data_IF_443015654802
#
_entry.id   IF_443015654802
#
_cell.length_a   1.000
_cell.length_b   1.000
_cell.length_c   1.000
_cell.angle_alpha   90.00
_cell.angle_beta   90.00
_cell.angle_gamma   90.00
#
_symmetry.space_group_name_H-M   'P 1'
#
loop_
_entity.id
_entity.type
_entity.pdbx_description
1 polymer ?
#
# COMPACT_ATOMS: atom_id res chain seq x y z
N UNK A 1 25.17 -20.00 -33.22
CA UNK A 1 23.74 -20.22 -32.37
C UNK A 1 23.67 -19.01 -31.39
N UNK A 2 24.73 -18.50 -30.61
CA UNK A 2 24.77 -17.42 -29.12
C UNK A 2 24.62 -15.79 -29.95
N UNK A 3 24.51 -15.57 -31.34
CA UNK A 3 25.06 -14.33 -32.15
C UNK A 3 22.96 -14.10 -32.43
N UNK A 4 22.44 -15.39 -32.84
CA UNK A 4 21.06 -15.22 -32.81
C UNK A 4 20.06 -15.20 -31.77
N UNK A 5 20.49 -16.05 -30.67
CA UNK A 5 20.09 -15.97 -29.33
C UNK A 5 20.06 -14.38 -28.84
N UNK A 6 21.29 -13.38 -28.78
CA UNK A 6 21.82 -12.30 -28.43
C UNK A 6 20.72 -11.33 -29.72
N UNK A 7 20.33 -12.04 -31.30
CA UNK A 7 19.56 -10.52 -31.98
C UNK A 7 18.58 -10.78 -31.42
N UNK A 8 17.63 -12.14 -31.67
CA UNK A 8 16.17 -12.39 -30.80
C UNK A 8 16.19 -11.94 -29.31
N UNK A 9 16.81 -11.54 -28.50
CA UNK A 9 16.96 -10.67 -27.41
C UNK A 9 16.96 -9.49 -27.26
N UNK A 10 17.49 -8.50 -28.21
CA UNK A 10 17.98 -6.97 -28.49
C UNK A 10 16.62 -7.07 -29.70
N UNK A 11 16.35 -7.72 -30.11
CA UNK A 11 14.87 -7.66 -31.36
C UNK A 11 13.51 -7.38 -29.45
N UNK A 12 13.42 -8.20 -29.02
CA UNK A 12 12.76 -8.70 -28.21
C UNK A 12 12.84 -7.35 -27.24
N UNK A 13 13.90 -6.55 -27.04
CA UNK A 13 14.29 -5.45 -26.02
C UNK A 13 13.82 -4.75 -26.74
N UNK A 14 13.99 -4.05 -27.78
CA UNK A 14 13.79 -2.95 -28.81
C UNK A 14 11.87 -3.05 -29.13
N UNK A 15 11.24 -4.17 -28.96
CA UNK A 15 9.97 -4.34 -28.95
C UNK A 15 9.26 -4.25 -27.58
N UNK A 16 10.16 -4.17 -26.68
CA UNK A 16 9.10 -4.31 -24.96
C UNK A 16 9.83 -3.43 -25.01
N UNK A 17 10.79 -2.43 -25.74
CA UNK A 17 11.30 -0.88 -25.62
C UNK A 17 10.20 -0.45 -26.43
N UNK A 18 9.65 -0.42 -27.74
CA UNK A 18 8.40 0.25 -28.31
C UNK A 18 7.25 0.36 -27.31
N UNK A 19 6.47 -0.65 -26.86
CA UNK A 19 5.54 -1.04 -26.44
C UNK A 19 5.74 0.46 -25.08
N UNK A 20 7.44 0.40 -24.01
CA UNK A 20 6.97 0.89 -23.53
C UNK A 20 7.60 2.27 -23.37
N UNK A 21 8.44 3.08 -24.52
CA UNK A 21 8.88 4.48 -24.94
C UNK A 21 7.53 5.40 -25.27
N UNK A 22 6.65 4.45 -26.36
CA UNK A 22 5.25 4.95 -26.52
C UNK A 22 4.90 5.60 -24.98
N UNK A 23 4.93 5.43 -23.47
CA UNK A 23 4.66 5.57 -22.72
C UNK A 23 4.77 7.04 -22.89
N UNK A 24 6.26 7.75 -22.43
CA UNK A 24 6.25 8.63 -22.29
C UNK A 24 5.77 10.20 -23.78
N UNK A 25 5.70 9.62 -24.70
CA UNK A 25 4.71 9.85 -25.55
C UNK A 25 3.17 10.26 -25.94
N UNK A 26 2.77 8.82 -25.28
CA UNK A 26 1.17 8.80 -24.83
C UNK A 26 1.06 9.83 -23.63
N UNK A 27 1.99 10.22 -23.04
CA UNK A 27 1.71 10.67 -21.73
C UNK A 27 1.95 12.38 -21.91
N UNK A 28 2.47 12.95 -22.86
CA UNK A 28 2.76 14.00 -23.49
C UNK A 28 1.37 14.23 -24.51
N UNK A 29 0.89 13.35 -25.10
CA UNK A 29 0.02 13.88 -25.76
C UNK A 29 -1.39 13.70 -25.24
N UNK A 30 -1.31 13.06 -24.09
CA UNK A 30 -1.87 13.47 -22.75
C UNK A 30 -2.31 14.68 -22.01
N UNK A 31 -1.78 15.58 -22.64
CA UNK A 31 -1.11 16.77 -21.66
C UNK A 31 -0.64 16.47 -20.11
N UNK A 32 -0.09 15.28 -19.73
CA UNK A 32 0.02 15.12 -18.02
C UNK A 32 1.51 15.93 -18.23
N UNK A 33 1.73 16.44 -16.86
CA UNK A 33 2.93 17.25 -16.65
C UNK A 33 3.79 16.09 -16.19
N UNK A 34 5.15 16.89 -16.47
CA UNK A 34 6.29 15.79 -16.19
C UNK A 34 7.07 16.81 -15.16
N UNK A 35 7.79 16.31 -14.32
CA UNK A 35 8.67 17.24 -13.32
C UNK A 35 9.39 17.90 -13.74
N UNK A 36 9.44 19.25 -13.24
CA UNK A 36 10.28 20.34 -13.75
C UNK A 36 11.66 19.77 -12.95
N UNK A 37 11.71 19.30 -12.46
CA UNK A 37 13.00 19.10 -11.57
C UNK A 37 14.07 18.36 -12.83
N UNK A 38 15.61 18.87 -12.78
CA UNK A 38 16.54 18.42 -13.84
C UNK A 38 16.30 16.63 -13.89
N UNK A 39 16.91 16.20 -14.94
CA UNK A 39 16.52 15.06 -15.26
C UNK A 39 18.07 14.23 -14.65
N UNK A 40 19.44 15.46 -14.74
CA UNK A 40 20.49 15.13 -14.42
C UNK A 40 20.47 14.82 -13.11
N UNK A 41 19.95 15.32 -12.60
CA UNK A 41 19.72 14.82 -10.54
C UNK A 41 19.41 13.04 -10.36
N UNK A 42 19.85 12.74 -9.58
CA UNK A 42 19.40 11.26 -9.30
C UNK A 42 18.12 11.32 -8.15
N UNK A 43 16.75 10.63 -9.00
CA UNK A 43 15.62 10.30 -8.24
C UNK A 43 15.65 9.05 -7.27
N UNK A 44 14.70 9.36 -6.43
CA UNK A 44 15.00 7.99 -5.45
C UNK A 44 13.25 7.47 -5.39
N UNK A 45 13.27 5.83 -5.42
CA UNK A 45 12.31 5.53 -5.44
C UNK A 45 12.31 4.35 -4.04
N UNK A 46 11.34 4.66 -3.18
CA UNK A 46 11.44 3.83 -2.00
C UNK A 46 10.35 2.95 -2.28
N UNK A 47 10.45 1.93 -1.73
CA UNK A 47 9.50 0.70 -1.98
C UNK A 47 9.23 0.26 -0.13
N UNK A 48 8.20 0.33 0.55
CA UNK A 48 7.48 -0.54 1.30
C UNK A 48 6.75 -1.81 1.59
N UNK A 49 7.52 -3.21 1.91
CA UNK A 49 7.15 -4.48 2.23
C UNK A 49 6.09 -4.11 3.60
N UNK A 50 5.24 -3.57 3.93
CA UNK A 50 4.39 -3.81 4.79
C UNK A 50 5.03 -4.68 6.01
N UNK A 51 5.18 -4.83 7.38
CA UNK A 51 4.73 -5.95 8.41
C UNK A 51 5.74 -7.16 7.89
N UNK A 52 7.03 -6.99 7.23
CA UNK A 52 7.50 -7.80 6.41
C UNK A 52 8.99 -7.95 7.60
N UNK A 53 9.04 -8.53 8.29
CA UNK A 53 10.09 -8.86 9.46
C UNK A 53 11.68 -9.47 8.52
N UNK A 54 12.65 -8.98 8.86
CA UNK A 54 14.00 -10.15 8.23
C UNK A 54 14.17 -11.37 8.18
N UNK A 55 14.15 -12.10 9.16
CA UNK A 55 13.60 -13.00 9.26
C UNK A 55 12.87 -13.75 8.59
N UNK A 56 11.79 -13.53 8.54
CA UNK A 56 10.28 -14.11 7.13
C UNK A 56 11.03 -13.10 6.07
N UNK A 57 11.51 -12.38 5.73
CA UNK A 57 12.29 -11.89 4.40
C UNK A 57 12.98 -12.99 3.43
N UNK A 58 14.06 -13.67 4.90
CA UNK A 58 15.34 -14.30 4.24
C UNK A 58 14.45 -15.51 4.16
N UNK A 59 13.49 -16.03 4.59
CA UNK A 59 12.60 -17.61 4.68
C UNK A 59 11.80 -17.21 3.26
N UNK A 60 11.47 -16.12 3.22
CA UNK A 60 10.46 -15.99 1.96
C UNK A 60 11.21 -16.18 0.52
N UNK A 61 12.69 -15.60 0.56
CA UNK A 61 13.97 -15.75 -0.52
C UNK A 61 14.40 -17.12 -0.42
N UNK A 62 14.71 -17.87 0.69
CA UNK A 62 15.00 -19.42 0.76
C UNK A 62 13.80 -20.20 -0.45
N UNK A 63 12.37 -20.14 0.28
CA UNK A 63 10.84 -20.66 -0.49
C UNK A 63 10.60 -20.26 -1.73
N UNK A 64 11.43 -19.56 -2.28
CA UNK A 64 11.33 -18.93 -4.00
C UNK A 64 10.15 -17.90 -4.06
N UNK A 65 9.72 -17.18 -2.77
CA UNK A 65 8.32 -16.39 -2.98
C UNK A 65 8.94 -15.45 -3.19
N UNK A 66 9.71 -14.52 -3.13
CA UNK A 66 10.16 -13.29 -3.59
C UNK A 66 11.21 -13.82 -4.68
N UNK A 67 11.08 -14.24 -6.14
CA UNK A 67 11.85 -15.02 -6.85
C UNK A 67 12.85 -13.81 -8.15
N UNK A 68 11.90 -12.72 -8.29
CA UNK A 68 12.91 -11.49 -9.05
C UNK A 68 13.52 -10.76 -7.43
N UNK A 69 13.30 -10.62 -6.53
CA UNK A 69 14.03 -10.00 -5.40
C UNK A 69 15.40 -10.98 -5.26
N UNK A 70 15.06 -12.29 -5.33
CA UNK A 70 16.29 -13.07 -5.45
C UNK A 70 17.51 -13.40 -5.87
N UNK A 71 16.91 -13.23 -7.68
CA UNK A 71 17.22 -13.17 -8.37
C UNK A 71 18.63 -11.69 -8.55
N UNK A 72 18.29 -10.89 -8.21
CA UNK A 72 18.57 -9.61 -8.42
C UNK A 72 19.60 -9.52 -7.51
N UNK A 73 19.16 -9.78 -6.07
CA UNK A 73 20.88 -9.92 -4.77
C UNK A 73 21.60 -10.78 -5.19
N UNK A 74 21.19 -12.21 -5.98
CA UNK A 74 22.20 -13.00 -6.71
C UNK A 74 22.80 -12.40 -7.55
N UNK A 75 22.58 -11.48 -8.29
CA UNK A 75 23.20 -10.64 -9.18
C UNK A 75 23.87 -9.29 -8.83
N UNK A 76 23.86 -9.18 -7.32
CA UNK A 76 24.47 -8.43 -7.17
C UNK A 76 24.07 -6.46 -7.47
N UNK A 77 22.63 -6.90 -7.73
CA UNK A 77 22.16 -5.35 -7.69
C UNK A 77 21.42 -4.91 -6.85
N UNK A 78 20.84 -5.54 -5.88
CA UNK A 78 20.66 -5.36 -4.36
C UNK A 78 21.17 -5.94 -3.33
N UNK A 79 21.54 -5.52 -2.10
CA UNK A 79 21.98 -5.77 -1.18
C UNK A 79 20.98 -6.65 0.13
N UNK A 80 20.86 -7.35 0.42
CA UNK A 80 19.76 -7.48 2.48
C UNK A 80 20.52 -7.26 3.18
N UNK A 81 19.89 -5.48 3.79
CA UNK A 81 20.64 -5.42 5.21
C UNK A 81 19.14 -5.70 5.98
N UNK A 82 19.86 -6.01 7.48
CA UNK A 82 18.85 -6.10 8.13
C UNK A 82 19.23 -4.53 8.88
N UNK A 83 18.10 -3.92 9.79
CA UNK A 83 17.90 -2.64 10.00
C UNK A 83 17.16 -3.47 11.69
N UNK A 84 16.87 -2.25 12.96
CA UNK A 84 15.98 -2.47 14.02
C UNK A 84 15.10 -1.54 13.50
N UNK A 85 13.69 -1.65 13.35
CA UNK A 85 13.00 -0.64 13.77
C UNK A 85 12.35 0.04 15.14
N UNK A 86 12.48 1.42 15.42
CA UNK A 86 11.98 2.09 16.36
C UNK A 86 11.06 1.58 16.83
N UNK A 87 11.06 1.92 18.43
CA UNK A 87 9.73 1.48 19.56
C UNK A 87 8.92 3.20 19.03
N UNK A 88 7.62 3.16 19.13
CA UNK A 88 6.83 1.53 18.51
C UNK A 88 7.14 1.41 17.64
N UNK A 89 6.73 -0.49 17.28
CA UNK A 89 6.92 -0.65 16.34
C UNK A 89 5.65 -1.14 14.89
N UNK A 90 4.98 0.73 15.07
CA UNK A 90 4.17 0.77 13.90
C UNK A 90 4.33 1.66 12.64
N UNK A 91 3.54 1.74 11.76
CA UNK A 91 3.37 2.07 10.28
C UNK A 91 2.97 3.70 10.45
N UNK A 92 2.76 4.28 11.79
CA UNK A 92 2.68 5.48 11.57
C UNK A 92 3.81 6.70 12.62
N UNK A 93 4.50 5.42 13.13
CA UNK A 93 5.67 6.06 13.85
C UNK A 93 6.88 6.09 13.01
N UNK A 94 6.84 5.09 12.23
CA UNK A 94 7.98 4.40 10.93
C UNK A 94 7.86 5.69 9.88
N UNK A 95 6.43 5.74 9.43
CA UNK A 95 6.83 6.97 8.46
C UNK A 95 7.10 8.33 8.83
N UNK A 96 6.19 8.96 9.84
CA UNK A 96 6.71 10.05 10.71
C UNK A 96 8.46 10.40 10.54
N UNK A 97 8.75 9.03 11.67
CA UNK A 97 10.38 9.25 11.78
C UNK A 97 11.21 9.18 9.76
N UNK A 98 10.09 8.50 8.80
CA UNK A 98 10.59 8.67 7.55
C UNK A 98 11.10 9.94 6.67
N UNK A 99 9.12 10.58 6.52
CA UNK A 99 9.72 11.38 6.47
C UNK A 99 9.66 12.78 6.62
N UNK A 100 9.29 12.84 8.27
CA UNK A 100 9.35 14.60 8.54
C UNK A 100 10.67 14.25 10.10
N UNK A 101 11.55 13.29 10.04
CA UNK A 101 12.39 13.43 10.87
C UNK A 101 11.86 13.32 12.38
N UNK A 102 10.65 13.16 12.04
CA UNK A 102 9.90 13.22 13.85
C UNK A 102 9.08 11.91 13.52
N UNK A 103 9.10 11.58 14.93
CA UNK A 103 8.15 10.76 15.50
C UNK A 103 7.75 10.54 17.35
N UNK A 104 7.78 11.95 17.70
CA UNK A 104 7.63 12.06 18.89
C UNK A 104 6.17 12.40 18.80
N UNK A 105 5.11 11.39 20.33
CA UNK A 105 3.86 11.91 20.35
C UNK A 105 3.30 10.70 19.10
N UNK A 106 3.62 9.99 18.74
CA UNK A 106 3.01 8.70 18.07
C UNK A 106 3.32 7.47 18.97
N UNK A 107 2.47 7.15 19.67
CA UNK A 107 3.03 5.62 20.97
C UNK A 107 2.42 4.99 19.83
N UNK A 108 1.88 4.29 19.28
CA UNK A 108 1.46 3.53 18.01
C UNK A 108 0.30 3.79 17.08
N UNK A 109 -0.35 2.77 16.47
CA UNK A 109 -1.54 2.82 15.58
C UNK A 109 -2.56 3.59 16.34
N UNK A 110 -2.93 3.40 17.44
CA UNK A 110 -4.15 3.61 17.89
C UNK A 110 -3.49 4.21 19.44
N UNK A 111 -3.87 5.66 20.03
CA UNK A 111 -3.73 5.92 21.22
C UNK A 111 -4.96 6.95 21.73
N UNK A 112 -4.58 7.22 23.02
CA UNK A 112 -5.85 8.21 23.42
C UNK A 112 -4.40 9.41 24.32
N UNK A 113 -4.70 10.87 23.53
CA UNK A 113 -4.30 12.09 24.18
C UNK A 113 -4.65 12.31 25.25
N UNK A 114 -4.38 12.47 26.21
CA UNK A 114 -4.64 13.07 27.57
C UNK A 114 -4.90 14.59 27.79
N UNK A 115 -4.10 15.21 26.76
CA UNK A 115 -4.18 16.68 26.93
C UNK A 115 -4.84 17.39 26.28
N UNK A 116 -5.43 16.27 24.78
CA UNK A 116 -6.68 16.98 24.02
C UNK A 116 -8.01 15.75 24.17
N UNK A 117 -7.90 15.09 25.07
CA UNK A 117 -8.77 14.38 25.46
C UNK A 117 -9.48 13.68 24.16
N UNK A 118 -8.81 12.99 23.06
CA UNK A 118 -8.98 12.52 22.10
C UNK A 118 -8.31 11.42 21.67
N UNK A 119 -9.04 10.22 21.01
CA UNK A 119 -9.06 9.08 20.65
C UNK A 119 -8.43 9.18 19.33
N UNK A 120 -7.30 9.51 19.19
CA UNK A 120 -5.94 8.97 17.86
C UNK A 120 -6.42 7.46 17.22
N UNK A 121 -6.93 7.82 15.68
CA UNK A 121 -6.77 6.05 15.28
C UNK A 121 -6.46 6.36 13.79
N UNK A 122 -4.94 5.94 13.50
CA UNK A 122 -4.07 5.96 12.28
C UNK A 122 -4.92 5.28 11.30
N UNK A 123 -5.84 4.79 10.95
CA UNK A 123 -6.54 4.58 10.17
C UNK A 123 -8.02 5.71 9.69
N UNK A 124 -8.45 6.25 10.57
CA UNK A 124 -8.82 7.22 10.43
C UNK A 124 -8.43 9.00 9.42
N UNK A 125 -8.53 9.44 8.69
CA UNK A 125 -8.41 10.31 8.46
C UNK A 125 -7.90 11.85 8.59
N UNK A 126 -8.76 12.18 9.69
CA UNK A 126 -8.73 13.29 10.28
C UNK A 126 -7.40 12.98 11.32
N UNK A 127 -7.65 11.85 12.49
CA UNK A 127 -6.39 11.60 12.86
C UNK A 127 -5.10 11.70 12.10
N UNK A 128 -4.99 10.94 11.44
CA UNK A 128 -3.79 11.33 10.80
C UNK A 128 -3.40 12.58 9.64
N UNK A 129 -4.69 13.24 9.75
CA UNK A 129 -4.41 14.52 9.23
C UNK A 129 -3.55 15.46 10.40
N UNK A 130 -4.21 15.55 11.22
CA UNK A 130 -4.15 16.26 12.57
C UNK A 130 -2.48 16.32 13.26
N UNK A 131 -1.91 14.96 13.15
CA UNK A 131 -0.64 14.26 13.18
C UNK A 131 0.55 14.84 12.06
N UNK A 132 0.06 14.75 11.57
CA UNK A 132 0.58 15.67 9.56
C UNK A 132 1.01 16.83 10.12
N UNK A 133 -0.30 17.33 10.27
CA UNK A 133 0.18 19.11 10.52
C UNK A 133 0.91 19.30 11.59
N UNK A 134 0.74 18.52 13.08
CA UNK A 134 1.85 19.00 13.86
C UNK A 134 3.34 18.77 13.65
N UNK A 135 3.97 17.66 12.66
CA UNK A 135 4.91 17.70 12.12
C UNK A 135 5.94 19.65 11.94
N UNK A 136 6.96 19.88 12.32
CA UNK A 136 7.50 20.86 12.26
C UNK A 136 8.54 21.18 11.05
N UNK A 137 9.63 19.66 10.59
CA UNK A 137 10.27 19.59 9.75
C UNK A 137 9.27 19.27 8.27
N UNK A 138 10.42 20.00 7.09
CA UNK A 138 10.02 19.60 5.72
C UNK A 138 10.12 18.11 5.63
N UNK A 139 8.74 18.17 4.78
CA UNK A 139 8.19 16.39 4.60
C UNK A 139 9.96 16.05 3.46
N UNK A 140 10.05 15.00 3.65
CA UNK A 140 11.19 14.10 2.35
C UNK A 140 10.55 14.00 1.36
N UNK A 141 9.01 13.87 0.66
CA UNK A 141 8.48 13.49 -0.75
C UNK A 141 8.13 14.93 -1.15
N UNK A 142 8.34 16.28 -0.48
CA UNK A 142 7.96 17.06 -1.76
C UNK A 142 8.42 17.11 -2.79
N UNK A 143 7.58 17.84 -3.79
CA UNK A 143 7.93 17.61 -5.60
C UNK A 143 7.70 16.31 -5.94
N UNK A 144 7.42 15.52 -5.07
CA UNK A 144 7.17 13.86 -5.44
C UNK A 144 6.07 13.17 -5.37
N UNK A 145 6.20 11.74 -5.53
CA UNK A 145 4.55 11.25 -5.30
C UNK A 145 4.80 9.93 -3.97
N UNK A 146 3.58 9.87 -3.29
CA UNK A 146 3.23 8.89 -2.22
C UNK A 146 1.88 8.00 -2.39
N UNK A 147 2.25 7.08 -2.52
CA UNK A 147 0.94 5.29 -3.08
C UNK A 147 0.61 4.90 -1.63
N UNK A 148 -0.27 4.78 -1.08
CA UNK A 148 -0.17 3.96 0.06
C UNK A 148 0.01 4.12 1.40
N UNK A 149 -0.13 5.33 1.95
CA UNK A 149 0.53 5.47 3.74
C UNK A 149 -0.75 6.27 4.07
N UNK A 150 0.15 6.49 5.47
CA UNK A 150 -0.62 7.41 6.56
C UNK A 150 -0.13 8.75 6.29
N UNK A 151 0.77 9.21 6.40
CA UNK A 151 0.97 10.78 5.79
C UNK A 151 1.65 10.84 4.72
N UNK A 152 1.19 11.99 3.94
CA UNK A 152 1.86 12.55 2.79
C UNK A 152 3.17 12.44 1.99
N UNK A 153 4.22 12.94 3.62
CA UNK A 153 5.50 13.33 3.73
C UNK A 153 5.96 14.55 2.76
N UNK A 154 4.62 15.63 2.84
CA UNK A 154 4.00 16.86 1.61
C UNK A 154 4.52 16.34 0.17
N UNK A 155 4.21 15.00 -0.41
CA UNK A 155 4.08 14.56 -1.95
C UNK A 155 3.26 15.55 -2.44
N UNK A 156 3.24 16.06 -3.86
CA UNK A 156 2.41 16.68 -4.51
C UNK A 156 1.65 15.70 -4.84
N UNK A 157 2.00 14.19 -5.33
CA UNK A 157 0.71 13.60 -5.92
C UNK A 157 0.46 12.36 -4.95
N UNK A 158 -0.51 12.46 -4.11
CA UNK A 158 -0.96 11.36 -3.24
C UNK A 158 -2.23 10.58 -3.58
N UNK A 159 -1.92 9.21 -3.36
CA UNK A 159 -3.03 8.28 -3.92
C UNK A 159 -3.06 7.03 -2.76
N UNK A 160 -4.33 6.84 -1.86
CA UNK A 160 -4.99 5.86 -1.59
C UNK A 160 -3.85 6.40 0.12
N UNK A 161 -3.81 7.48 0.71
CA UNK A 161 -3.22 8.23 1.79
C UNK A 161 -4.28 9.20 3.18
N UNK A 162 -4.11 8.06 3.79
CA UNK A 162 -5.03 8.08 4.95
C UNK A 162 -5.78 9.14 5.30
N UNK A 163 -4.01 10.44 5.41
CA UNK A 163 -4.29 12.03 5.50
C UNK A 163 -4.82 12.79 4.63
N UNK A 164 -5.12 12.46 3.53
CA UNK A 164 -5.82 13.33 2.57
C UNK A 164 -7.18 13.15 2.61
N UNK A 165 -8.00 11.90 2.66
CA UNK A 165 -9.10 11.65 2.53
C UNK A 165 -10.13 12.76 2.79
N UNK A 166 -9.94 13.65 3.66
CA UNK A 166 -10.76 14.25 3.84
C UNK A 166 -10.28 15.98 3.69
N UNK A 167 -8.75 16.27 3.47
CA UNK A 167 -8.64 17.47 2.92
C UNK A 167 -8.24 17.26 1.66
N UNK A 168 -8.64 17.45 0.24
CA UNK A 168 -8.14 17.33 -0.99
C UNK A 168 -7.21 18.66 -1.29
N UNK A 169 -6.21 19.03 -0.91
CA UNK A 169 -5.29 19.87 -0.90
C UNK A 169 -4.55 20.09 -2.25
N UNK A 170 -4.51 20.83 -3.26
CA UNK A 170 -4.43 21.11 -4.21
C UNK A 170 -3.16 19.78 -5.24
N UNK A 171 -4.16 19.18 -5.73
CA UNK A 171 -3.01 17.82 -6.63
C UNK A 171 -2.33 18.52 -7.61
N UNK A 172 -0.96 19.29 -7.72
CA UNK A 172 -0.28 19.81 -8.65
C UNK A 172 0.22 18.70 -9.99
N UNK A 173 0.39 17.38 -9.78
CA UNK A 173 0.36 16.27 -10.43
C UNK A 173 -0.79 16.09 -10.15
N UNK A 174 -1.51 16.49 -12.22
CA UNK A 174 -2.78 16.34 -12.40
C UNK A 174 -3.15 14.55 -12.72
N UNK A 175 -2.95 13.80 -11.86
CA UNK A 175 -2.81 12.29 -12.32
C UNK A 175 -4.46 12.06 -11.08
N UNK A 176 -5.59 12.16 -11.50
CA UNK A 176 -7.30 11.38 -11.03
C UNK A 176 -6.78 10.05 -11.75
N UNK A 177 -7.11 9.31 -10.27
CA UNK A 177 -7.31 7.26 -10.52
C UNK A 177 -8.22 7.21 -11.69
N UNK A 178 -9.23 8.11 -12.12
CA UNK A 178 -9.62 8.14 -13.38
C UNK A 178 -8.55 7.68 -14.37
N UNK A 179 -7.73 8.79 -14.72
CA UNK A 179 -6.53 8.39 -15.77
C UNK A 179 -5.70 7.39 -15.54
N UNK A 180 -5.47 6.75 -14.69
CA UNK A 180 -5.22 5.29 -14.11
C UNK A 180 -5.63 4.48 -14.64
N UNK A 181 -7.05 4.26 -14.26
CA UNK A 181 -8.31 3.33 -15.08
C UNK A 181 -8.21 3.53 -16.54
N UNK A 182 -8.21 4.81 -16.87
CA UNK A 182 -8.17 4.84 -18.58
C UNK A 182 -7.26 5.05 -18.96
N UNK A 183 -6.06 4.36 -18.49
CA UNK A 183 -4.16 4.27 -19.02
C UNK A 183 -4.62 2.58 -18.88
N UNK A 184 -5.51 2.14 -18.43
CA UNK A 184 -5.32 0.51 -17.70
C UNK A 184 -6.34 -0.12 -18.65
N UNK A 185 -7.29 1.13 -19.36
CA UNK A 185 -8.58 0.43 -20.14
C UNK A 185 -8.36 0.30 -21.19
N UNK A 186 -7.69 1.51 -21.89
CA UNK A 186 -6.84 1.75 -23.26
C UNK A 186 -5.65 0.47 -23.45
N UNK A 187 -5.37 -0.01 -22.34
CA UNK A 187 -4.46 -0.69 -22.69
C UNK A 187 -5.33 -1.89 -22.38
N UNK A 188 -5.83 -2.69 -23.40
CA UNK A 188 -6.81 -3.86 -23.27
C UNK A 188 -6.23 -5.35 -22.77
N UNK A 189 -4.86 -5.41 -22.87
CA UNK A 189 -4.01 -6.33 -22.10
C UNK A 189 -4.11 -6.14 -20.88
N UNK A 190 -3.78 -5.22 -20.57
CA UNK A 190 -3.78 -4.63 -19.07
C UNK A 190 -4.56 -5.00 -18.12
N UNK A 191 -5.87 -4.16 -18.66
CA UNK A 191 -7.41 -4.51 -18.41
C UNK A 191 -7.75 -5.98 -18.16
N UNK A 192 -7.46 -6.96 -19.35
CA UNK A 192 -7.65 -8.35 -18.84
C UNK A 192 -6.81 -9.31 -18.21
N UNK A 193 -5.74 -8.60 -17.53
CA UNK A 193 -4.40 -8.94 -16.99
C UNK A 193 -5.21 -8.79 -15.93
N UNK A 194 -5.96 -7.93 -15.59
CA UNK A 194 -6.16 -7.12 -14.10
C UNK A 194 -7.33 -8.25 -13.93
N UNK A 195 -8.43 -8.19 -14.86
CA UNK A 195 -9.27 -8.93 -14.69
C UNK A 195 -9.00 -10.20 -14.21
N UNK A 196 -8.58 -11.04 -14.80
CA UNK A 196 -7.86 -12.38 -14.65
C UNK A 196 -7.10 -12.47 -13.79
N UNK A 197 -6.63 -11.54 -12.68
CA UNK A 197 -5.97 -11.58 -11.27
C UNK A 197 -7.16 -11.37 -10.19
N UNK A 198 -7.51 -10.20 -10.59
CA UNK A 198 -9.45 -10.52 -10.05
C UNK A 198 -10.06 -11.88 -10.06
N UNK A 199 -10.37 -12.81 -10.94
CA UNK A 199 -10.60 -13.81 -11.50
C UNK A 199 -10.27 -14.97 -10.79
N UNK A 200 -8.80 -14.88 -10.39
CA UNK A 200 -7.81 -16.15 -9.64
C UNK A 200 -8.15 -15.93 -8.60
N UNK A 201 -7.63 -15.12 -8.09
CA UNK A 201 -8.13 -14.58 -6.44
C UNK A 201 -9.59 -14.73 -5.99
N UNK A 202 -10.00 -14.13 -6.71
CA UNK A 202 -12.15 -14.37 -6.40
C UNK A 202 -11.94 -16.00 -5.78
N UNK A 203 -11.55 -16.76 -6.83
CA UNK A 203 -11.60 -18.22 -7.04
C UNK A 203 -10.63 -18.74 -5.86
N UNK A 204 -9.49 -18.35 -5.64
CA UNK A 204 -8.84 -18.46 -4.73
C UNK A 204 -9.29 -18.55 -2.88
N UNK A 205 -9.73 -16.85 -3.10
CA UNK A 205 -10.64 -16.93 -2.00
C UNK A 205 -11.51 -17.53 -1.64
N UNK A 206 -12.60 -17.80 -2.68
CA UNK A 206 -14.07 -18.46 -2.96
C UNK A 206 -13.46 -20.17 -1.91
N UNK A 207 -12.23 -20.31 -2.60
CA UNK A 207 -11.69 -21.99 -2.37
C UNK A 207 -11.04 -22.30 -0.81
N UNK A 208 -10.75 -20.63 -0.25
CA UNK A 208 -9.92 -20.78 1.19
C UNK A 208 -11.25 -20.74 2.30
N UNK A 209 -11.88 -19.69 1.77
CA UNK A 209 -12.90 -19.75 2.47
C UNK A 209 -14.22 -21.20 2.57
N UNK A 210 -14.10 -21.19 1.59
CA UNK A 210 -14.52 -23.28 1.39
C UNK A 210 -14.33 -24.12 2.65
N UNK A 211 -13.01 -23.89 2.41
CA UNK A 211 -11.52 -24.65 3.23
C UNK A 211 -12.07 -24.37 4.70
N UNK A 212 -11.92 -23.23 4.76
CA UNK A 212 -11.48 -22.93 6.59
C UNK A 212 -13.14 -22.54 6.96
N UNK A 213 -14.33 -22.55 6.31
CA UNK A 213 -15.32 -22.99 6.72
C UNK A 213 -15.45 -24.51 7.13
N UNK A 214 -15.24 -25.62 6.51
CA UNK A 214 -14.90 -26.66 6.80
C UNK A 214 -14.22 -27.31 8.07
N UNK A 215 -13.18 -26.25 8.54
CA UNK A 215 -12.77 -26.42 9.33
C UNK A 215 -13.41 -25.40 10.82
N UNK A 216 -13.58 -24.32 10.53
CA UNK A 216 -14.35 -23.67 11.94
C UNK A 216 -15.44 -23.18 11.73
N UNK A 217 -16.45 -23.31 10.48
CA UNK A 217 -18.19 -23.16 10.70
C UNK A 217 -18.76 -21.29 10.77
N UNK A 218 -17.72 -20.73 10.21
CA UNK A 218 -17.93 -19.27 10.66
C UNK A 218 -18.25 -18.51 9.57
N UNK A 219 -19.38 -17.81 8.43
CA UNK A 219 -19.68 -17.51 7.21
C UNK A 219 -19.45 -16.40 6.90
N UNK A 220 -19.63 -15.28 7.97
CA UNK A 220 -19.83 -13.72 8.19
C UNK A 220 -18.43 -13.14 7.93
N UNK A 221 -17.40 -13.11 8.63
CA UNK A 221 -16.17 -12.85 8.68
C UNK A 221 -15.52 -12.80 6.90
N UNK A 222 -15.44 -13.88 6.53
CA UNK A 222 -14.96 -14.71 5.73
C UNK A 222 -15.51 -14.07 4.23
N UNK A 223 -16.86 -13.51 3.92
CA UNK A 223 -17.22 -12.60 2.95
C UNK A 223 -16.84 -11.01 3.09
N UNK A 224 -16.69 -10.94 3.85
CA UNK A 224 -15.88 -9.15 4.57
C UNK A 224 -14.41 -9.61 4.56
N UNK A 225 -14.00 -10.41 4.49
CA UNK A 225 -12.38 -10.21 4.10
C UNK A 225 -11.81 -11.07 2.73
N UNK A 226 -12.55 -11.48 2.43
CA UNK A 226 -12.84 -11.81 0.37
C UNK A 226 -12.70 -10.33 -0.23
N UNK A 227 -14.23 -9.29 0.65
CA UNK A 227 -14.08 -8.26 -0.53
C UNK A 227 -12.96 -7.50 0.12
N UNK A 228 -12.48 -7.07 0.86
CA UNK A 228 -11.24 -6.62 1.84
C UNK A 228 -10.05 -7.12 0.70
N UNK A 229 -10.58 -8.33 0.86
CA UNK A 229 -8.69 -8.90 0.02
C UNK A 229 -8.69 -8.70 -1.35
N UNK A 230 -9.82 -8.82 -2.21
CA UNK A 230 -10.09 -8.32 -3.57
C UNK A 230 -9.85 -7.04 -3.71
N UNK A 231 -10.30 -6.12 -3.49
CA UNK A 231 -10.69 -4.76 -3.21
C UNK A 231 -9.30 -3.90 -2.88
N UNK A 232 -8.89 -4.07 -1.58
CA UNK A 232 -7.86 -3.33 -1.13
C UNK A 232 -6.37 -4.13 -1.32
N UNK A 233 -5.81 -5.80 -1.76
CA UNK A 233 -4.81 -5.84 -1.77
C UNK A 233 -4.77 -6.29 -2.98
N UNK A 234 -5.25 -6.46 -3.70
CA UNK A 234 -5.28 -6.86 -5.92
C UNK A 234 -5.00 -5.80 -6.25
N UNK A 235 -6.39 -5.34 -6.75
CA UNK A 235 -6.51 -4.09 -7.54
C UNK A 235 -5.88 -2.19 -6.79
N UNK A 236 -5.47 -2.10 -5.52
CA UNK A 236 -5.12 -1.20 -5.02
C UNK A 236 -3.35 -1.36 -5.10
N UNK A 237 -2.96 -2.86 -5.02
CA UNK A 237 -1.97 -3.02 -5.27
C UNK A 237 -1.27 -2.65 -6.85
N UNK A 238 -1.82 -3.07 -7.95
CA UNK A 238 -1.66 -2.87 -9.25
C UNK A 238 -2.11 -1.67 -9.68
N UNK A 239 -2.49 -0.97 -8.99
CA UNK A 239 -3.01 0.46 -9.20
C UNK A 239 -2.06 1.44 -8.62
N UNK A 240 -1.62 1.34 -7.42
CA UNK A 240 -0.14 1.77 -6.91
C UNK A 240 0.93 1.49 -7.76
N UNK A 241 1.28 0.36 -8.54
CA UNK A 241 2.17 -0.20 -9.15
C UNK A 241 2.47 0.70 -10.65
N UNK A 242 1.09 1.34 -10.96
CA UNK A 242 0.90 1.40 -12.14
C UNK A 242 1.09 3.00 -12.05
N UNK A 243 0.59 3.75 -10.81
CA UNK A 243 0.88 4.87 -10.60
C UNK A 243 2.34 5.68 -10.33
N UNK A 244 3.39 4.35 -10.08
CA UNK A 244 4.79 4.89 -9.83
C UNK A 244 5.55 4.37 -10.96
N UNK A 245 5.16 3.73 -11.63
CA UNK A 245 5.80 3.23 -13.25
C UNK A 245 5.43 4.70 -13.99
N UNK A 246 4.53 5.43 -13.76
CA UNK A 246 4.08 6.54 -14.79
C UNK A 246 4.79 7.67 -13.92
N UNK A 247 5.19 8.02 -13.02
CA UNK A 247 5.50 8.75 -12.03
C UNK A 247 7.28 8.66 -12.77
N UNK A 248 7.71 7.36 -12.38
CA UNK A 248 9.14 7.20 -13.08
C UNK A 248 9.36 7.65 -14.79
N UNK A 249 8.31 7.45 -15.74
CA UNK A 249 8.20 8.14 -16.62
C UNK A 249 8.14 9.41 -16.61
N UNK A 250 7.47 10.19 -16.16
CA UNK A 250 7.51 11.55 -15.73
C UNK A 250 8.36 12.26 -14.59
N UNK A 251 9.42 11.38 -14.68
CA UNK A 251 10.58 12.00 -14.33
C UNK A 251 10.93 12.81 -13.03
N UNK A 252 9.53 11.89 -11.92
CA UNK A 252 9.63 12.72 -10.53
C UNK A 252 10.81 12.31 -9.97
N UNK A 253 11.13 13.15 -8.90
CA UNK A 253 12.67 13.28 -7.91
C UNK A 253 12.07 12.16 -7.23
N UNK A 254 11.25 12.15 -6.39
CA UNK A 254 11.16 11.29 -5.13
C UNK A 254 9.74 10.37 -5.79
N UNK A 255 9.80 8.78 -5.19
CA UNK A 255 8.57 8.37 -4.90
C UNK A 255 8.84 6.91 -3.93
N UNK A 256 7.93 7.00 -3.46
CA UNK A 256 7.44 6.29 -2.41
C UNK A 256 6.12 5.29 -2.47
N UNK A 257 5.98 4.04 -2.41
CA UNK A 257 4.84 3.04 -2.29
C UNK A 257 5.17 2.12 -1.56
N UNK A 258 4.08 1.74 -1.00
CA UNK A 258 3.68 1.27 0.40
C UNK A 258 2.96 0.04 -0.08
N UNK A 259 3.09 -1.40 0.20
CA UNK A 259 2.27 -2.95 0.01
C UNK A 259 1.98 -3.44 0.92
N UNK A 260 0.50 -2.77 1.80
CA UNK A 260 0.49 -3.21 2.60
C UNK A 260 -0.40 -4.56 2.47
N UNK A 261 -0.41 -5.49 1.22
CA UNK A 261 -0.94 -6.58 1.63
C UNK A 261 -0.44 -7.98 1.52
N UNK A 262 1.03 -7.90 2.84
CA UNK A 262 1.49 -8.95 3.17
C UNK A 262 0.42 -8.51 4.42
N UNK A 263 1.29 -7.48 5.35
CA UNK A 263 0.47 -6.70 6.65
C UNK A 263 -0.77 -7.10 6.71
N UNK A 264 -1.86 -6.81 6.11
CA UNK A 264 -3.28 -6.75 6.50
C UNK A 264 -3.75 -9.16 6.47
N UNK A 265 -3.09 -9.64 5.64
CA UNK A 265 -3.07 -10.85 5.58
C UNK A 265 -2.89 -11.56 7.16
N UNK A 266 -1.44 -10.93 7.07
CA UNK A 266 -0.10 -11.65 8.49
C UNK A 266 -1.08 -11.02 9.95
N UNK A 267 -1.65 -10.07 9.81
CA UNK A 267 -2.54 -9.62 11.04
C UNK A 267 -3.98 -10.67 11.34
N UNK A 268 -4.79 -10.63 10.01
CA UNK A 268 -5.82 -11.68 9.94
C UNK A 268 -5.72 -13.06 10.24
N UNK A 269 -4.75 -13.78 9.56
CA UNK A 269 -4.25 -15.09 9.55
C UNK A 269 -3.09 -15.53 10.03
N UNK A 270 -1.87 -14.70 10.74
CA UNK A 270 -0.86 -14.80 11.31
C UNK A 270 -0.53 -14.52 9.85
N UNK A 271 1.50 -13.98 10.39
CA UNK A 271 2.43 -13.57 9.62
C UNK A 271 3.32 -15.04 9.02
N UNK A 272 3.25 -16.16 9.27
CA UNK A 272 4.06 -17.77 8.18
C UNK A 272 2.23 -18.10 7.64
N UNK A 273 1.38 -17.79 7.87
CA UNK A 273 0.19 -18.41 6.59
C UNK A 273 0.27 -18.21 5.27
N UNK A 274 -0.05 -19.25 4.79
CA UNK A 274 -0.47 -19.28 2.85
C UNK A 274 -0.74 -18.32 2.62
N UNK A 275 -1.87 -17.55 3.01
CA UNK A 275 -2.21 -16.53 2.35
C UNK A 275 -0.75 -14.77 2.48
N UNK A 276 -0.70 -14.80 3.91
CA UNK A 276 0.43 -13.59 3.95
C UNK A 276 1.64 -13.91 2.72
N UNK A 277 2.21 -15.09 3.07
CA UNK A 277 3.12 -15.68 2.04
C UNK A 277 2.87 -15.83 0.45
N UNK A 278 1.95 -16.19 0.07
CA UNK A 278 1.24 -16.10 -1.23
C UNK A 278 1.39 -14.85 -2.02
N UNK A 279 0.79 -13.48 -0.79
CA UNK A 279 0.97 -12.56 -1.15
C UNK A 279 1.80 -11.85 -1.67
N UNK A 280 3.20 -11.90 -1.23
CA UNK A 280 4.52 -11.93 -1.16
C UNK A 280 5.00 -11.93 -2.94
N UNK A 281 4.44 -13.08 -3.07
CA UNK A 281 4.68 -12.94 -5.08
C UNK A 281 3.95 -12.25 -5.65
N UNK A 282 2.71 -11.81 -5.26
CA UNK A 282 2.26 -10.47 -6.13
C UNK A 282 2.92 -9.43 -6.12
N UNK A 283 3.77 -9.26 -4.84
CA UNK A 283 4.51 -7.90 -4.54
C UNK A 283 5.64 -7.74 -5.09
N UNK A 284 6.24 -9.06 -5.33
CA UNK A 284 7.56 -8.96 -5.96
C UNK A 284 7.09 -8.79 -7.24
N UNK A 285 6.58 -9.30 -7.97
CA UNK A 285 6.29 -9.17 -9.80
C UNK A 285 5.71 -7.73 -10.17
N UNK A 286 5.26 -6.72 -8.67
CA UNK A 286 4.79 -5.12 -8.72
C UNK A 286 6.41 -4.40 -8.53
N UNK A 287 7.17 -5.18 -7.58
CA UNK A 287 8.44 -4.17 -7.58
C UNK A 287 9.36 -4.64 -8.75
N UNK A 288 9.34 -6.51 -9.50
CA UNK A 288 9.55 -5.86 -10.34
C UNK A 288 9.49 -4.97 -11.56
N UNK A 289 8.15 -4.33 -11.93
CA UNK A 289 7.59 -3.82 -12.86
C UNK A 289 8.11 -2.23 -12.83
N UNK A 290 8.30 -1.91 -11.43
CA UNK A 290 9.22 -0.71 -11.11
C UNK A 290 10.07 -0.38 -11.02
N UNK A 291 10.99 -1.51 -10.69
CA UNK A 291 12.46 -1.60 -10.85
C UNK A 291 12.80 -1.64 -12.38
N UNK A 292 12.29 -2.90 -13.23
CA UNK A 292 12.37 -2.18 -14.35
C UNK A 292 12.20 -1.14 -15.12
N UNK A 293 11.34 -0.43 -14.84
CA UNK A 293 10.64 1.11 -15.15
C UNK A 293 11.85 2.32 -15.00
N UNK A 294 12.43 1.81 -13.94
CA UNK A 294 13.51 2.90 -13.16
C UNK A 294 14.91 2.40 -13.60
N UNK A 295 15.08 1.38 -14.68
CA UNK A 295 16.15 1.27 -15.79
C UNK A 295 15.93 1.73 -16.92
N UNK A 296 14.50 1.84 -17.69
CA UNK A 296 14.36 2.60 -18.69
C UNK A 296 14.20 3.79 -18.76
N UNK A 297 14.27 4.92 -17.55
CA UNK A 297 13.40 5.95 -17.31
C UNK A 297 14.65 6.68 -18.19
N UNK A 298 14.30 7.80 -18.12
CA UNK A 298 15.17 9.19 -18.44
C UNK A 298 16.41 9.68 -17.65
N UNK A 299 15.16 9.87 -16.21
CA UNK A 299 15.72 10.11 -14.94
C UNK A 299 16.53 8.70 -14.20
N UNK A 300 17.85 8.96 -14.07
CA UNK A 300 18.32 7.92 -13.31
C UNK A 300 17.70 7.47 -11.30
N UNK A 301 17.52 6.45 -11.25
CA UNK A 301 16.76 6.51 -10.26
C UNK A 301 17.93 5.44 -8.91
N UNK A 302 17.92 5.48 -7.61
CA UNK A 302 18.09 4.73 -6.52
C UNK A 302 16.80 4.15 -6.16
N UNK A 303 16.73 2.94 -5.96
CA UNK A 303 15.64 2.24 -5.72
C UNK A 303 16.11 1.17 -4.19
N UNK A 304 15.20 1.89 -3.18
CA UNK A 304 15.29 1.06 -1.89
C UNK A 304 13.96 0.41 -1.78
N UNK A 305 14.45 -0.52 -0.88
CA UNK A 305 13.17 -1.40 -0.51
C UNK A 305 13.39 -2.33 0.96
N UNK A 306 12.10 -1.74 1.30
CA UNK A 306 12.04 -1.35 3.08
C UNK A 306 11.10 -2.42 3.35
N UNK A 307 11.16 -2.49 4.71
CA UNK A 307 10.00 -2.64 5.32
C UNK A 307 10.05 -2.00 6.85
N UNK A 308 8.94 -1.41 7.41
CA UNK A 308 8.61 -0.66 8.41
C UNK A 308 8.90 -1.50 9.54
N UNK A 309 8.09 -2.52 9.71
CA UNK A 309 8.34 -3.25 11.22
C UNK A 309 8.21 -4.80 10.55
N UNK A 310 8.19 -5.58 11.77
CA UNK A 310 7.91 -6.94 11.70
C UNK A 310 6.75 -7.40 12.23
N UNK A 311 6.38 -8.75 12.24
CA UNK A 311 4.94 -8.97 12.76
C UNK A 311 5.96 -10.27 13.88
N UNK A 312 4.64 -10.88 14.80
CA UNK A 312 4.79 -11.82 15.43
C UNK A 312 3.39 -12.49 15.73
N UNK A 313 3.56 -14.17 15.81
CA UNK A 313 1.99 -14.31 16.12
C UNK A 313 1.94 -14.35 17.56
N UNK A 314 0.82 -14.08 17.69
CA UNK A 314 -0.25 -13.65 19.15
C UNK A 314 -1.54 -14.40 19.18
N UNK A 315 -2.00 -14.83 20.36
CA UNK A 315 -3.54 -14.89 20.36
C UNK A 315 -4.15 -14.06 21.29
N UNK A 316 -5.26 -13.49 20.51
CA UNK A 316 -5.96 -12.23 21.54
C UNK A 316 -6.38 -12.76 22.84
N UNK A 317 -6.13 -11.99 24.01
CA UNK A 317 -6.06 -12.42 24.84
C UNK A 317 -7.20 -12.83 25.82
N UNK A 318 -8.34 -12.31 24.92
CA UNK A 318 -10.01 -13.27 25.39
C UNK A 318 -9.38 -14.42 25.12
N UNK A 319 -9.14 -14.94 24.26
CA UNK A 319 -9.04 -16.51 24.12
C UNK A 319 -7.80 -17.27 25.03
N UNK A 320 -7.06 -16.83 25.86
CA UNK A 320 -6.64 -17.57 26.77
C UNK A 320 -7.21 -17.07 27.95
N UNK A 321 -7.44 -15.90 28.45
CA UNK A 321 -8.11 -15.42 29.49
C UNK A 321 -9.30 -15.74 29.92
N UNK A 322 -10.25 -15.87 29.05
CA UNK A 322 -11.94 -16.00 29.02
C UNK A 322 -12.55 -14.89 29.16
N UNK A 323 -12.31 -14.01 29.37
CA UNK A 323 -12.78 -12.51 29.67
C UNK A 323 -11.60 -11.92 29.18
N UNK A 324 -12.24 -10.27 28.27
CA UNK A 324 -11.44 -9.27 27.45
C UNK A 324 -10.55 -8.80 28.34
N UNK A 325 -10.07 -8.36 27.64
CA UNK A 325 -8.33 -7.19 28.80
C UNK A 325 -9.19 -6.35 29.37
N UNK A 326 -10.45 -5.45 29.01
CA UNK A 326 -10.94 -4.48 29.76
C UNK A 326 -11.73 -5.18 31.29
N UNK A 327 -12.49 -6.06 31.00
CA UNK A 327 -12.92 -6.91 32.24
C UNK A 327 -11.71 -7.55 32.93
N UNK A 328 -10.78 -7.79 32.63
CA UNK A 328 -9.71 -8.45 33.81
C UNK A 328 -8.80 -7.16 33.87
N UNK A 329 -8.36 -6.07 33.66
CA UNK A 329 -8.20 -4.98 34.47
C UNK A 329 -9.25 -4.39 35.20
N UNK A 330 -10.41 -4.03 34.79
CA UNK A 330 -11.63 -4.10 35.72
C UNK A 330 -12.00 -4.74 36.84
N UNK A 331 -11.39 -5.55 37.13
CA UNK A 331 -11.65 -6.50 38.10
C UNK A 331 -10.25 -6.79 38.82
N UNK A 332 -9.20 -6.43 38.40
CA UNK A 332 -8.00 -6.27 39.24
C UNK A 332 -7.15 -5.46 39.51
N UNK A 333 -7.52 -4.31 39.28
CA UNK A 333 -7.45 -2.54 39.55
C UNK A 333 -8.06 -1.44 39.70
N UNK A 334 -7.58 -1.59 41.03
CA UNK A 334 -8.76 -0.99 41.92
C UNK A 334 -8.96 0.39 41.45
N UNK A 335 -10.06 1.07 41.24
CA UNK A 335 -10.19 2.09 40.44
C UNK A 335 -10.45 2.75 39.47
N UNK A 336 -9.71 1.71 38.50
CA UNK A 336 -9.90 2.24 36.90
C UNK A 336 -11.17 1.84 36.65
N UNK A 337 -11.50 2.79 35.90
CA UNK A 337 -12.92 2.95 34.90
C UNK A 337 -12.46 2.66 33.11
N UNK A 338 -12.71 1.24 32.89
CA UNK A 338 -12.23 1.35 31.84
C UNK A 338 -13.71 1.58 30.71
N UNK A 339 -13.40 2.80 30.22
CA UNK A 339 -14.37 2.54 28.71
C UNK A 339 -14.08 2.02 27.63
N UNK A 340 -15.50 0.97 27.40
CA UNK A 340 -15.03 0.18 26.21
C UNK A 340 -15.74 0.94 25.16
N UNK A 341 -14.77 1.33 24.51
CA UNK A 341 -15.28 2.02 23.07
C UNK A 341 -15.19 1.35 21.61
N UNK A 342 -15.46 0.32 21.81
CA UNK A 342 -15.48 -0.85 20.72
C UNK A 342 -17.23 -0.65 20.35
N UNK A 343 -17.69 0.21 21.80
CA UNK A 343 -19.72 0.83 20.76
C UNK A 343 -19.20 1.90 19.64
N UNK A 344 -18.34 2.77 20.00
CA UNK A 344 -17.78 4.05 18.74
C UNK A 344 -17.56 3.61 17.86
N UNK A 345 -16.98 1.75 17.66
CA UNK A 345 -17.03 1.58 16.64
C UNK A 345 -17.77 0.30 16.14
N UNK A 346 -19.19 1.01 16.19
CA UNK A 346 -20.27 1.01 15.33
C UNK A 346 -20.01 0.63 14.03
N UNK A 347 -19.99 -0.41 12.98
CA UNK A 347 -19.61 -0.97 11.68
C UNK A 347 -20.94 0.43 10.81
N UNK A 348 -21.69 1.08 11.51
CA UNK A 348 -22.64 2.03 10.62
C UNK A 348 -21.57 3.50 10.58
N UNK A 349 -21.03 3.22 11.67
CA UNK A 349 -19.93 4.67 11.93
C UNK A 349 -18.82 4.55 10.80
N UNK A 350 -18.33 3.70 10.77
CA UNK A 350 -17.75 3.46 9.75
C UNK A 350 -17.81 2.98 8.20
N UNK A 351 -19.38 2.26 7.84
CA UNK A 351 -19.57 2.30 6.74
C UNK A 351 -20.09 3.91 6.06
N UNK A 352 -20.95 4.23 7.52
CA UNK A 352 -21.29 5.46 7.19
C UNK A 352 -19.97 6.88 6.79
N UNK A 353 -18.67 7.03 7.35
CA UNK A 353 -17.62 7.81 7.20
C UNK A 353 -17.18 7.30 5.45
N UNK A 354 -17.15 5.83 5.23
CA UNK A 354 -16.42 5.22 3.83
C UNK A 354 -17.59 5.35 3.06
N UNK A 355 -18.64 5.43 2.66
CA UNK A 355 -20.20 5.79 2.29
C UNK A 355 -19.62 7.91 1.65
N UNK A 356 -19.52 8.20 3.15
CA UNK A 356 -19.67 9.63 2.79
C UNK A 356 -18.48 10.45 2.17
N UNK A 357 -17.09 9.02 2.33
CA UNK A 357 -16.03 9.33 1.56
C UNK A 357 -16.12 8.50 -0.18
N UNK A 358 -16.89 7.86 -0.14
CA UNK A 358 -17.40 7.28 -1.53
C UNK A 358 -18.50 8.30 -2.20
N UNK A 359 -19.40 8.69 -1.77
CA UNK A 359 -20.26 9.57 -2.17
C UNK A 359 -19.50 11.38 -2.52
N UNK A 360 -18.54 11.36 -1.95
CA UNK A 360 -17.68 12.57 -2.27
C UNK A 360 -16.77 12.25 -3.40
N UNK A 361 -16.20 10.39 -3.48
CA UNK A 361 -15.30 10.76 -4.46
C UNK A 361 -16.65 10.97 -5.49
N UNK A 362 -17.93 10.25 -5.64
CA UNK A 362 -18.58 10.14 -7.02
C UNK A 362 -19.20 11.52 -7.20
N UNK A 363 -18.73 12.40 -6.52
CA UNK A 363 -19.08 14.13 -6.89
C UNK A 363 -18.08 14.80 -8.01
N UNK A 364 -16.93 13.73 -8.06
CA UNK A 364 -16.19 13.75 -8.78
C UNK A 364 -15.63 13.04 -10.26
N UNK A 365 -16.74 11.95 -10.10
CA UNK A 365 -16.63 11.08 -11.14
C UNK A 365 -17.53 11.59 -12.41
N UNK A 366 -17.29 11.23 -13.73
CA UNK A 366 -17.87 10.98 -15.14
C UNK A 366 -19.71 10.76 -14.76
N UNK A 367 -20.63 11.80 -15.62
CA UNK A 367 -21.88 10.86 -15.71
C UNK A 367 -22.07 9.91 -15.68
N UNK A 368 -21.97 9.54 -16.07
CA UNK A 368 -22.02 7.71 -16.42
C UNK A 368 -21.78 7.01 -15.13
N UNK A 369 -21.02 7.09 -14.60
CA UNK A 369 -20.43 6.33 -13.20
C UNK A 369 -21.09 6.66 -11.79
N UNK A 370 -21.61 7.68 -11.61
CA UNK A 370 -22.57 8.34 -10.61
C UNK A 370 -23.75 7.10 -10.12
N UNK A 371 -24.63 6.79 -11.38
CA UNK A 371 -25.54 6.02 -11.47
C UNK A 371 -25.39 4.93 -10.52
N UNK A 372 -24.17 3.78 -10.77
CA UNK A 372 -24.38 2.77 -10.07
C UNK A 372 -23.85 3.05 -8.37
N UNK A 373 -22.90 3.99 -8.25
CA UNK A 373 -22.78 4.61 -6.81
C UNK A 373 -24.45 5.07 -5.60
N UNK A 374 -25.08 5.98 -6.77
CA UNK A 374 -26.20 6.53 -5.94
C UNK A 374 -27.49 5.11 -6.05
N UNK A 375 -26.62 4.14 -6.77
CA UNK A 375 -27.97 2.86 -6.57
C UNK A 375 -27.72 2.21 -5.14
N UNK A 376 -26.44 2.38 -4.31
CA UNK A 376 -26.09 1.31 -3.40
C UNK A 376 -25.57 2.42 -2.37
N UNK A 377 -26.03 3.63 -2.68
CA UNK A 377 -26.00 4.42 -1.47
C UNK A 377 -27.67 5.17 -1.40
#
# INVERSE_FOLDING_TARGET
MIYLLRKKWDEGRRFFNLFLTRGPALLRRMGIPFSDVPVEKRGLILIQIDGLSHPRLRRALAENRLPFLKRQIRKGNFRLHRFSSEIPTSTPAFQGGLFYGDNDNIPGFQFYDKREKYYYRMGHSDCAYRIEKSFKNPGLLRGGSVFSSVFTGEAEAALFVFSTLLAPQRWRFVFRVWDILVLSFLNILVGAKIVGLIALELFLAVYDSLRWFIQRGEWRRELEFIALRVALTIVTRELITLGAVIDIYRRVPIIYVNFLGYDEHAHQRGPDSRVALWTLKGIDRCIARIYKASLYSERSYDVYILSDHGQSPVQPFELVAGETLAEFLQSHVHQLLVENTVLKDSKMAQLSMTLEGLQRIAKWMPRLFRYPIRAYV
#
